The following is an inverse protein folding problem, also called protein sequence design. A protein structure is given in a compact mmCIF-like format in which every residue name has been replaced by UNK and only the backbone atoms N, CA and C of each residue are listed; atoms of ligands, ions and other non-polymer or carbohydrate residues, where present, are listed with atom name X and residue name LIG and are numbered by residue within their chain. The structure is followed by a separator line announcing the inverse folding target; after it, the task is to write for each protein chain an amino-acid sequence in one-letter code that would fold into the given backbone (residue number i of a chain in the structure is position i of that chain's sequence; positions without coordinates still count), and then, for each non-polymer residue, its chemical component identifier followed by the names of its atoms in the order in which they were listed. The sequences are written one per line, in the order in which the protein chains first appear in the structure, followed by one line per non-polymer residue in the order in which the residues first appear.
data_IF_077926438792
#
_entry.id   IF_077926438792
#
_cell.length_a   1.000
_cell.length_b   1.000
_cell.length_c   1.000
_cell.angle_alpha   90.00
_cell.angle_beta   90.00
_cell.angle_gamma   90.00
#
_symmetry.space_group_name_H-M   'P 1'
#
loop_
_entity.id
_entity.type
_entity.pdbx_description
1 polymer ?
#
# COMPACT_ATOMS: atom_id res chain seq x y z
N UNK A 1 22.54 65.58 48.72
CA UNK A 1 21.64 65.87 48.42
C UNK A 1 20.97 64.67 47.34
N UNK A 2 20.63 63.48 47.70
CA UNK A 2 20.34 62.19 46.49
C UNK A 2 20.16 62.45 45.02
N UNK A 3 20.59 61.12 44.14
CA UNK A 3 20.03 60.93 42.96
C UNK A 3 21.39 59.10 42.56
N UNK A 4 20.94 58.64 43.21
CA UNK A 4 20.78 57.18 42.08
C UNK A 4 20.82 56.70 40.85
N UNK A 5 21.44 56.01 40.57
CA UNK A 5 22.02 54.69 39.85
C UNK A 5 20.79 54.86 38.61
N UNK A 6 20.77 54.47 37.33
CA UNK A 6 20.47 53.24 36.49
C UNK A 6 20.36 53.39 34.83
N UNK A 7 21.59 52.24 35.04
CA UNK A 7 21.75 51.34 33.46
C UNK A 7 20.52 51.29 32.75
N UNK A 8 20.51 51.34 31.53
CA UNK A 8 20.04 50.83 30.56
C UNK A 8 20.66 50.02 29.08
N UNK A 9 21.21 49.49 28.82
CA UNK A 9 21.65 48.51 27.66
C UNK A 9 20.43 48.56 26.66
N UNK A 10 21.05 49.03 24.96
CA UNK A 10 19.87 49.12 24.11
C UNK A 10 19.29 47.54 23.48
N UNK A 11 18.07 47.28 23.99
CA UNK A 11 18.04 45.90 23.71
C UNK A 11 16.81 45.91 22.61
N UNK A 12 17.60 45.48 21.35
CA UNK A 12 16.46 45.23 20.11
C UNK A 12 15.28 44.59 20.42
N UNK A 13 14.52 45.20 19.94
CA UNK A 13 13.35 44.31 19.91
C UNK A 13 13.24 43.68 18.79
N UNK A 14 13.23 42.35 18.49
CA UNK A 14 12.95 41.69 17.47
C UNK A 14 11.78 41.69 17.75
N UNK A 15 10.94 42.31 16.90
CA UNK A 15 9.35 41.95 16.91
C UNK A 15 8.99 40.93 15.71
N UNK A 16 8.64 39.58 16.78
CA UNK A 16 8.32 38.24 15.86
C UNK A 16 7.06 38.40 15.49
N UNK A 17 6.30 39.44 14.21
CA UNK A 17 5.51 39.42 13.96
C UNK A 17 4.71 37.84 13.40
N UNK A 18 4.24 36.96 14.55
CA UNK A 18 3.01 36.27 13.67
C UNK A 18 2.50 36.57 12.84
N UNK A 19 2.55 36.07 11.24
CA UNK A 19 1.24 36.00 10.65
C UNK A 19 0.13 35.04 11.25
N UNK A 20 -1.40 35.75 11.87
CA UNK A 20 -2.40 34.78 12.33
C UNK A 20 -2.95 34.42 10.76
N UNK A 21 -2.34 33.58 10.42
CA UNK A 21 -3.10 32.90 8.72
C UNK A 21 -4.25 32.79 9.74
N UNK A 22 -5.48 33.67 9.53
CA UNK A 22 -6.81 33.73 9.23
C UNK A 22 -7.43 32.42 8.69
N UNK A 23 -7.24 31.11 8.59
CA UNK A 23 -7.38 30.34 8.51
C UNK A 23 -9.03 29.91 8.43
N UNK A 24 -9.95 29.80 8.14
CA UNK A 24 -10.80 29.45 8.10
C UNK A 24 -10.61 28.11 8.21
N UNK A 25 -10.32 27.52 9.10
CA UNK A 25 -9.92 25.81 9.27
C UNK A 25 -10.95 24.84 9.45
N UNK A 26 -11.81 24.24 8.33
CA UNK A 26 -12.61 23.42 8.10
C UNK A 26 -12.55 22.53 8.97
N UNK A 27 -13.69 22.64 9.87
CA UNK A 27 -13.53 21.71 11.13
C UNK A 27 -14.09 19.85 10.27
N UNK A 28 -13.12 18.99 10.44
CA UNK A 28 -13.17 18.28 9.42
C UNK A 28 -13.91 16.97 10.43
N UNK A 29 -13.93 17.73 11.84
CA UNK A 29 -13.81 16.24 12.43
C UNK A 29 -15.70 16.36 12.80
N UNK A 30 -16.13 17.35 12.50
CA UNK A 30 -17.53 17.53 12.51
C UNK A 30 -18.20 16.66 11.42
N UNK A 31 -17.34 16.31 10.11
CA UNK A 31 -17.71 15.74 8.91
C UNK A 31 -18.22 13.89 9.33
N UNK A 32 -19.28 13.49 9.04
CA UNK A 32 -19.42 11.92 8.91
C UNK A 32 -19.00 11.17 8.35
N UNK A 33 -17.97 10.72 9.12
CA UNK A 33 -16.81 9.82 8.59
C UNK A 33 -17.14 8.28 8.04
N UNK A 34 -18.52 8.07 8.92
CA UNK A 34 -19.07 6.79 8.11
C UNK A 34 -19.84 6.33 6.97
N UNK A 35 -20.42 7.82 7.12
CA UNK A 35 -20.96 8.04 5.29
C UNK A 35 -19.88 8.43 4.47
N UNK A 36 -18.91 9.58 4.69
CA UNK A 36 -17.52 9.53 3.55
C UNK A 36 -17.31 8.03 3.25
N UNK A 37 -16.83 7.39 4.42
CA UNK A 37 -16.16 6.21 3.72
C UNK A 37 -16.78 5.22 3.34
N UNK A 38 -18.49 4.98 3.18
CA UNK A 38 -19.36 4.19 2.44
C UNK A 38 -19.32 4.69 1.00
N UNK A 39 -19.16 6.29 0.83
CA UNK A 39 -19.54 6.63 -0.68
C UNK A 39 -17.91 6.59 -1.32
N UNK A 40 -17.10 6.26 -0.57
CA UNK A 40 -15.53 6.28 -1.04
C UNK A 40 -15.29 4.75 -1.31
N UNK A 41 -15.88 4.06 -0.75
CA UNK A 41 -15.63 2.72 -1.17
C UNK A 41 -16.69 2.13 -2.60
N UNK A 42 -18.16 2.56 -2.18
CA UNK A 42 -19.10 2.54 -3.15
C UNK A 42 -18.32 3.12 -4.70
N UNK A 43 -17.47 4.45 -4.78
CA UNK A 43 -16.79 4.68 -5.65
C UNK A 43 -15.56 4.60 -6.15
N UNK A 44 -15.05 3.99 -5.46
CA UNK A 44 -13.65 2.96 -5.76
C UNK A 44 -14.23 1.61 -6.08
N UNK A 45 -15.31 0.76 -5.89
CA UNK A 45 -15.66 -0.67 -6.45
C UNK A 45 -16.26 0.00 -7.64
N UNK A 46 -16.74 1.15 -8.29
CA UNK A 46 -17.76 1.26 -9.40
C UNK A 46 -16.09 1.55 -10.79
N UNK A 47 -15.22 2.17 -9.81
CA UNK A 47 -13.80 2.32 -10.60
C UNK A 47 -13.22 1.05 -10.86
N UNK A 48 -13.14 0.08 -10.09
CA UNK A 48 -12.64 -1.29 -10.47
C UNK A 48 -13.39 -2.14 -11.61
N UNK A 49 -15.18 -2.15 -11.33
CA UNK A 49 -16.06 -2.73 -11.78
C UNK A 49 -16.42 -2.28 -13.15
N UNK A 50 -16.30 -1.09 -13.54
CA UNK A 50 -16.64 0.12 -14.75
C UNK A 50 -15.65 -0.58 -15.88
N UNK A 51 -16.33 -0.46 -17.28
CA UNK A 51 -15.54 -0.93 -18.58
C UNK A 51 -15.48 0.24 -19.14
N UNK A 52 -16.09 1.45 -18.90
CA UNK A 52 -15.89 3.07 -19.35
C UNK A 52 -14.69 3.35 -18.83
N UNK A 53 -13.77 4.29 -19.79
CA UNK A 53 -12.72 4.80 -19.16
C UNK A 53 -12.82 6.21 -18.64
N UNK A 54 -14.04 6.93 -19.03
CA UNK A 54 -14.78 8.20 -18.40
C UNK A 54 -15.60 8.16 -17.29
N UNK A 55 -16.37 6.79 -16.63
CA UNK A 55 -16.58 7.16 -15.94
C UNK A 55 -15.62 6.11 -15.05
N UNK A 56 -14.95 5.74 -15.51
CA UNK A 56 -13.74 5.03 -14.48
C UNK A 56 -13.25 6.78 -13.93
N UNK A 57 -12.32 7.15 -14.58
CA UNK A 57 -11.62 8.76 -14.02
C UNK A 57 -12.67 9.43 -13.12
N UNK A 58 -13.69 9.24 -13.42
CA UNK A 58 -14.64 10.10 -12.48
C UNK A 58 -15.31 9.34 -11.30
N UNK A 59 -15.11 8.38 -11.60
CA UNK A 59 -15.23 7.68 -9.96
C UNK A 59 -13.90 7.25 -8.99
N UNK A 60 -12.89 7.32 -10.00
CA UNK A 60 -11.73 7.25 -9.09
C UNK A 60 -10.97 8.87 -8.68
N UNK A 61 -11.27 9.53 -8.93
CA UNK A 61 -11.74 11.09 -8.77
C UNK A 61 -12.24 11.48 -7.32
N UNK A 62 -13.77 10.73 -7.52
CA UNK A 62 -14.93 10.91 -6.40
C UNK A 62 -14.08 9.90 -5.29
N UNK A 63 -13.67 8.78 -5.17
CA UNK A 63 -13.29 8.49 -4.11
C UNK A 63 -11.92 8.74 -3.78
N UNK A 64 -10.91 8.88 -4.51
CA UNK A 64 -9.44 10.27 -4.00
C UNK A 64 -10.33 11.46 -2.98
N UNK A 65 -11.01 12.28 -3.69
CA UNK A 65 -11.33 12.95 -3.08
C UNK A 65 -11.93 12.77 -1.39
N UNK A 66 -12.56 11.88 -1.14
CA UNK A 66 -13.46 11.19 -0.50
C UNK A 66 -12.27 10.66 0.66
N UNK A 67 -11.27 9.71 0.27
CA UNK A 67 -10.80 9.50 0.80
C UNK A 67 -9.45 9.86 1.40
N UNK A 68 -9.12 11.38 1.03
CA UNK A 68 -8.36 12.79 1.31
C UNK A 68 -9.63 13.24 2.51
N UNK A 69 -10.72 13.15 2.63
CA UNK A 69 -11.41 13.57 2.88
C UNK A 69 -11.33 12.97 4.71
N UNK A 70 -11.05 11.92 4.80
CA UNK A 70 -11.08 10.88 5.78
C UNK A 70 -9.79 10.56 6.28
N UNK A 71 -8.55 11.24 5.62
CA UNK A 71 -7.00 11.35 6.41
C UNK A 71 -7.20 12.69 7.03
N UNK A 72 -8.19 13.39 6.40
CA UNK A 72 -8.28 15.11 7.83
C UNK A 72 -9.16 15.01 8.59
N UNK A 73 -10.19 14.10 8.73
CA UNK A 73 -10.85 13.95 9.96
C UNK A 73 -9.90 12.77 10.41
N UNK A 74 -9.79 11.83 10.19
CA UNK A 74 -8.71 11.14 11.63
C UNK A 74 -7.46 10.24 10.45
N UNK A 75 -6.35 10.80 11.29
CA UNK A 75 -4.98 10.65 11.04
C UNK A 75 -4.79 8.99 11.10
N UNK A 76 -5.17 8.84 11.97
CA UNK A 76 -4.74 6.97 12.85
C UNK A 76 -5.40 6.13 11.59
N UNK A 77 -6.18 6.53 10.90
CA UNK A 77 -6.65 5.51 10.32
C UNK A 77 -5.90 5.34 8.84
N UNK A 78 -5.45 3.50 8.66
CA UNK A 78 -4.94 3.23 7.89
C UNK A 78 -5.38 2.62 6.37
N UNK A 79 -6.35 2.30 6.50
CA UNK A 79 -7.55 2.31 5.04
C UNK A 79 -7.37 3.58 3.80
N UNK A 80 -7.84 4.80 4.18
CA UNK A 80 -7.75 5.83 3.55
C UNK A 80 -6.16 6.07 3.01
N UNK A 81 -5.41 5.86 3.56
CA UNK A 81 -3.93 5.96 3.32
C UNK A 81 -3.76 4.83 2.31
N UNK A 82 -4.03 3.70 2.46
CA UNK A 82 -3.59 2.36 1.46
C UNK A 82 -4.53 2.54 0.49
N UNK A 83 -5.71 3.35 0.38
CA UNK A 83 -6.86 3.49 -0.77
C UNK A 83 -6.44 4.53 -1.60
N UNK A 84 -5.44 5.90 -1.12
CA UNK A 84 -5.36 6.72 -1.62
C UNK A 84 -3.86 6.06 -2.26
N UNK A 85 -2.28 5.74 -1.67
CA UNK A 85 -1.48 4.93 -2.12
C UNK A 85 -1.87 4.13 -4.21
N UNK A 86 -2.71 3.24 -3.78
CA UNK A 86 -3.74 3.08 -4.67
C UNK A 86 -4.10 3.44 -5.72
N UNK A 87 -4.81 4.59 -5.62
CA UNK A 87 -5.44 5.50 -6.79
C UNK A 87 -4.23 6.02 -7.32
N UNK A 88 -3.35 6.64 -6.24
CA UNK A 88 -2.25 7.15 -7.37
C UNK A 88 -1.51 6.41 -7.82
N UNK A 89 -0.94 4.93 -7.54
CA UNK A 89 -0.69 3.76 -8.58
C UNK A 89 -1.21 3.72 -9.52
N UNK A 90 -2.99 3.81 -9.73
CA UNK A 90 -3.41 3.58 -11.13
C UNK A 90 -3.28 4.60 -11.77
N UNK A 91 -3.07 6.27 -11.26
CA UNK A 91 -2.64 7.47 -11.84
C UNK A 91 -1.49 7.39 -12.49
N UNK A 92 -0.68 6.58 -12.33
CA UNK A 92 0.70 6.41 -12.67
C UNK A 92 1.65 7.79 -12.13
N UNK A 93 1.17 8.14 -10.78
CA UNK A 93 1.81 9.17 -9.76
C UNK A 93 2.67 8.41 -8.36
N UNK A 94 4.06 7.16 -9.67
CA UNK A 94 4.19 6.99 -8.50
C UNK A 94 4.98 7.60 -7.04
N UNK A 95 5.34 8.73 -7.20
CA UNK A 95 5.92 9.66 -5.89
C UNK A 95 4.85 9.87 -5.08
N UNK A 96 3.48 10.04 -5.24
CA UNK A 96 2.83 10.04 -4.10
C UNK A 96 1.92 8.87 -3.63
N UNK A 97 1.92 7.85 -4.82
CA UNK A 97 1.76 6.43 -4.00
C UNK A 97 2.91 5.62 -3.30
N UNK A 98 3.96 6.06 -3.38
CA UNK A 98 5.11 5.79 -2.53
C UNK A 98 4.40 6.54 -1.37
N UNK A 99 4.59 7.77 -1.33
CA UNK A 99 4.50 8.83 -0.11
C UNK A 99 2.98 8.03 1.08
N UNK A 100 2.11 7.63 -0.03
CA UNK A 100 0.68 7.03 0.98
C UNK A 100 0.99 5.90 1.42
N UNK A 101 1.89 5.23 0.49
CA UNK A 101 2.32 3.67 1.22
C UNK A 101 2.83 3.55 2.53
N UNK A 102 4.22 4.64 2.82
CA UNK A 102 5.00 5.43 3.66
C UNK A 102 4.03 5.88 4.31
N UNK A 103 2.85 6.30 4.18
CA UNK A 103 1.97 6.80 5.65
C UNK A 103 1.46 5.74 6.34
N UNK A 104 0.74 5.00 5.38
CA UNK A 104 0.21 3.64 6.23
C UNK A 104 0.88 2.38 6.57
N UNK A 105 2.31 2.57 6.29
CA UNK A 105 3.62 1.47 7.03
C UNK A 105 4.15 2.28 7.99
N UNK A 106 3.87 3.63 8.07
CA UNK A 106 4.10 4.52 9.80
C UNK A 106 3.16 3.96 10.68
N UNK A 107 1.85 4.28 10.07
CA UNK A 107 1.18 3.60 11.32
C UNK A 107 0.76 2.24 11.53
N UNK A 108 1.06 1.44 10.64
CA UNK A 108 1.30 0.01 11.20
C UNK A 108 1.89 -0.26 10.23
N UNK A 109 3.34 -1.00 10.76
CA UNK A 109 4.58 -1.46 9.61
C UNK A 109 4.12 -3.23 9.51
N UNK A 110 3.41 -3.66 9.98
CA UNK A 110 3.12 -5.25 9.86
C UNK A 110 1.60 -5.08 9.61
N UNK A 111 0.48 -4.23 8.83
CA UNK A 111 -0.97 -4.03 8.49
C UNK A 111 -0.68 -5.32 6.98
N UNK A 112 -1.23 -6.26 7.17
CA UNK A 112 -1.45 -7.04 5.52
C UNK A 112 -1.98 -6.28 4.85
N UNK A 113 -2.52 -5.54 4.57
CA UNK A 113 -3.02 -4.73 3.32
C UNK A 113 -2.48 -4.08 2.88
N UNK A 114 -1.42 -2.91 3.93
CA UNK A 114 -0.63 -2.09 3.40
C UNK A 114 0.44 -2.71 2.59
N UNK A 115 0.69 -3.30 3.24
CA UNK A 115 2.01 -4.62 2.96
C UNK A 115 1.84 -5.26 1.08
N UNK A 116 0.19 -5.92 1.43
CA UNK A 116 -0.10 -6.45 0.00
C UNK A 116 0.06 -5.52 -1.13
N UNK A 117 -0.64 -4.38 -0.65
CA UNK A 117 -0.41 -3.67 -1.95
C UNK A 117 0.67 -2.77 -2.15
N UNK A 118 1.50 -2.40 -1.20
CA UNK A 118 2.87 -1.74 -1.47
C UNK A 118 3.77 -3.13 -2.10
N UNK A 119 3.15 -4.77 -1.56
CA UNK A 119 3.97 -5.21 -2.67
C UNK A 119 2.83 -5.25 -4.24
N UNK A 120 2.34 -5.38 -4.44
CA UNK A 120 1.21 -5.14 -5.93
C UNK A 120 2.17 -3.89 -6.28
N UNK A 121 2.28 -2.71 -5.82
CA UNK A 121 3.16 -1.63 -6.38
C UNK A 121 4.69 -2.01 -7.06
N UNK A 122 5.33 -2.60 -6.55
CA UNK A 122 6.69 -3.05 -6.64
C UNK A 122 6.61 -4.01 -7.84
N UNK A 123 5.32 -5.27 -7.38
CA UNK A 123 5.32 -6.17 -8.61
C UNK A 123 5.23 -6.06 -10.09
N UNK A 124 4.34 -4.89 -10.25
CA UNK A 124 3.82 -4.29 -11.24
C UNK A 124 4.89 -3.22 -12.31
N UNK A 125 6.29 -2.88 -11.31
CA UNK A 125 7.64 -2.25 -11.50
C UNK A 125 8.44 -3.12 -11.83
N UNK A 126 8.07 -4.06 -11.62
CA UNK A 126 8.81 -6.04 -11.94
C UNK A 126 10.51 -5.52 -10.71
N UNK A 127 10.23 -4.73 -9.67
CA UNK A 127 10.88 -4.72 -8.60
C UNK A 127 10.69 -5.93 -7.76
N UNK A 128 10.82 -7.45 -8.35
CA UNK A 128 10.34 -8.73 -7.65
C UNK A 128 10.78 -8.93 -6.10
N UNK A 129 12.27 -7.94 -5.88
CA UNK A 129 12.74 -8.19 -4.54
C UNK A 129 12.65 -7.24 -3.62
N UNK A 130 11.56 -6.49 -4.08
CA UNK A 130 11.11 -5.56 -2.93
C UNK A 130 9.06 -6.30 -2.77
N UNK A 131 8.87 -6.57 -3.43
CA UNK A 131 7.58 -7.13 -3.60
C UNK A 131 7.44 -8.00 -2.94
N UNK A 132 8.57 -9.02 -2.91
CA UNK A 132 8.54 -10.17 -2.06
C UNK A 132 8.69 -10.12 -0.83
N UNK A 133 9.34 -8.80 -0.23
CA UNK A 133 9.77 -8.31 1.19
C UNK A 133 8.49 -8.26 1.89
N UNK A 134 7.50 -7.12 0.78
CA UNK A 134 5.83 -6.78 1.33
C UNK A 134 5.31 -7.79 1.17
N UNK A 135 5.42 -8.47 0.47
CA UNK A 135 4.11 -9.72 0.54
C UNK A 135 4.40 -10.88 1.18
N UNK A 136 6.03 -11.13 2.07
CA UNK A 136 6.35 -11.46 3.19
C UNK A 136 5.60 -11.50 4.19
N UNK A 137 6.11 -10.17 4.25
CA UNK A 137 5.12 -9.48 5.64
C UNK A 137 3.19 -9.52 5.63
N UNK A 138 2.85 -9.07 4.21
CA UNK A 138 1.47 -9.52 4.30
C UNK A 138 1.02 -11.39 4.21
N UNK A 139 1.90 -12.04 4.45
CA UNK A 139 1.38 -13.28 4.20
C UNK A 139 1.77 -13.88 5.98
N UNK A 140 2.85 -13.14 6.36
CA UNK A 140 3.09 -13.45 8.00
C UNK A 140 2.24 -13.19 9.28
N UNK A 141 1.41 -11.78 8.57
CA UNK A 141 0.37 -11.11 9.04
C UNK A 141 -1.59 -11.41 8.77
N UNK A 142 -1.19 -12.75 8.41
CA UNK A 142 -2.97 -13.34 7.70
C UNK A 142 -3.24 -13.06 6.71
N UNK A 143 -2.67 -12.76 5.57
CA UNK A 143 -3.40 -13.11 4.52
C UNK A 143 -2.63 -14.20 3.74
N UNK A 144 -2.06 -15.35 4.63
CA UNK A 144 -1.30 -16.43 3.95
C UNK A 144 -2.34 -17.23 3.25
N UNK A 145 -3.71 -17.43 3.25
CA UNK A 145 -4.38 -17.93 2.66
C UNK A 145 -5.29 -17.07 1.71
N UNK A 146 -4.78 -16.22 1.02
CA UNK A 146 -5.61 -15.26 0.21
C UNK A 146 -4.96 -16.09 -1.25
N UNK A 147 -5.29 -15.42 -2.36
CA UNK A 147 -5.62 -16.58 -3.59
C UNK A 147 -4.13 -15.65 -4.41
N UNK A 148 -4.35 -14.34 -4.52
CA UNK A 148 -3.83 -13.15 -5.33
C UNK A 148 -2.57 -13.23 -4.55
N UNK A 149 -2.34 -12.99 -3.42
CA UNK A 149 -0.89 -13.16 -2.78
C UNK A 149 0.26 -14.38 -3.01
N UNK A 150 -0.65 -15.41 -2.97
CA UNK A 150 0.02 -17.09 -3.04
C UNK A 150 0.42 -17.18 -4.55
N UNK A 151 -0.06 -16.25 -5.44
CA UNK A 151 0.03 -16.07 -6.69
C UNK A 151 1.09 -15.47 -7.47
N UNK A 152 0.95 -13.81 -6.95
CA UNK A 152 2.21 -13.15 -6.64
C UNK A 152 3.62 -13.77 -6.04
N UNK A 153 3.46 -14.51 -4.73
CA UNK A 153 4.67 -15.08 -4.31
C UNK A 153 4.98 -16.40 -5.28
N UNK A 154 4.29 -16.97 -5.80
CA UNK A 154 4.57 -18.15 -6.54
C UNK A 154 5.28 -17.57 -7.92
N UNK A 155 5.26 -16.82 -8.54
CA UNK A 155 5.44 -15.46 -9.43
C UNK A 155 6.93 -15.15 -9.10
N UNK A 156 6.80 -14.93 -8.06
CA UNK A 156 8.16 -13.59 -7.79
C UNK A 156 8.93 -15.23 -7.57
N UNK A 157 9.10 -16.58 -6.54
CA UNK A 157 10.14 -17.35 -6.72
C UNK A 157 10.13 -18.19 -8.19
N UNK A 158 9.64 -18.08 -9.08
CA UNK A 158 10.28 -19.03 -10.48
C UNK A 158 10.90 -17.77 -11.53
N UNK A 159 10.58 -16.86 -11.20
CA UNK A 159 11.41 -15.51 -11.26
C UNK A 159 12.44 -15.80 -10.91
N UNK A 160 12.98 -15.94 -9.60
CA UNK A 160 14.24 -16.24 -9.34
C UNK A 160 14.67 -17.83 -9.07
N UNK A 161 14.19 -18.52 -9.91
CA UNK A 161 14.47 -20.12 -10.55
C UNK A 161 14.27 -21.15 -9.12
N UNK A 162 13.30 -20.52 -7.79
CA UNK A 162 13.34 -20.89 -6.71
C UNK A 162 12.08 -21.87 -6.78
N UNK A 163 12.13 -23.06 -7.89
CA UNK A 163 11.00 -23.65 -8.14
C UNK A 163 10.02 -24.54 -7.44
N UNK A 164 10.93 -24.75 -6.24
CA UNK A 164 10.62 -25.65 -5.07
C UNK A 164 9.47 -24.95 -4.42
N UNK A 165 9.52 -23.34 -3.82
CA UNK A 165 8.89 -22.30 -3.59
C UNK A 165 7.81 -21.97 -4.18
N UNK A 166 7.91 -21.33 -5.92
CA UNK A 166 7.11 -21.42 -6.73
C UNK A 166 5.78 -22.56 -6.80
N UNK A 167 6.21 -23.85 -6.90
CA UNK A 167 5.40 -24.81 -6.89
C UNK A 167 4.35 -25.02 -5.60
N UNK A 168 5.06 -24.77 -4.45
CA UNK A 168 4.11 -24.86 -3.47
C UNK A 168 3.01 -23.51 -3.14
N UNK A 169 3.57 -21.87 -3.51
CA UNK A 169 2.59 -21.28 -3.49
C UNK A 169 1.97 -21.33 -4.79
N UNK A 170 1.73 -21.63 -5.92
CA UNK A 170 0.78 -22.25 -7.03
C UNK A 170 -0.13 -23.47 -6.55
N UNK A 171 0.42 -24.40 -5.69
CA UNK A 171 -0.70 -25.32 -4.95
C UNK A 171 -1.68 -24.77 -3.95
N UNK A 172 -0.67 -23.64 -3.36
CA UNK A 172 -1.69 -23.18 -2.55
C UNK A 172 -2.78 -21.85 -2.99
N UNK A 173 -2.38 -21.54 -3.88
CA UNK A 173 -3.60 -20.79 -4.90
C UNK A 173 -4.49 -21.76 -5.69
N UNK A 174 -3.56 -22.86 -6.37
CA UNK A 174 -4.72 -23.86 -6.79
C UNK A 174 -5.69 -24.57 -6.01
N UNK A 175 -5.37 -24.94 -4.74
CA UNK A 175 -6.42 -25.58 -3.75
C UNK A 175 -7.83 -24.40 -3.55
N UNK A 176 -7.59 -23.33 -3.67
CA UNK A 176 -8.28 -22.08 -3.65
C UNK A 176 -9.32 -21.77 -4.96
N UNK A 177 -9.05 -22.16 -6.28
CA UNK A 177 -9.78 -22.10 -7.23
C UNK A 177 -9.26 -23.15 -8.18
N UNK A 178 -9.64 -24.44 -8.09
CA UNK A 178 -9.08 -25.56 -8.63
C UNK A 178 -9.41 -25.79 -10.38
N UNK A 179 -10.34 -25.04 -10.72
CA UNK A 179 -10.77 -24.84 -12.30
C UNK A 179 -10.14 -23.98 -12.96
N UNK A 180 -8.65 -23.45 -12.22
CA UNK A 180 -7.99 -22.42 -13.18
C UNK A 180 -6.57 -23.76 -14.26
N UNK A 181 -7.04 -23.59 -15.26
CA UNK A 181 -6.40 -24.09 -16.19
C UNK A 181 -4.77 -24.15 -16.50
N UNK A 182 -5.11 -22.64 -16.70
CA UNK A 182 -2.93 -22.27 -16.87
C UNK A 182 -2.79 -22.67 -15.19
N UNK A 183 -3.08 -22.13 -14.25
CA UNK A 183 -2.23 -22.49 -13.16
C UNK A 183 -1.81 -24.21 -13.24
N UNK A 184 -2.96 -25.05 -13.53
CA UNK A 184 -3.25 -26.49 -13.18
C UNK A 184 -1.78 -27.28 -13.96
N UNK A 185 -1.86 -26.72 -15.67
CA UNK A 185 -0.48 -26.56 -15.99
C UNK A 185 1.03 -26.35 -15.96
N UNK A 186 0.98 -25.36 -15.23
CA UNK A 186 1.61 -24.57 -14.64
C UNK A 186 2.30 -25.34 -13.44
N UNK A 187 2.17 -26.19 -12.63
CA UNK A 187 2.16 -27.01 -11.61
C UNK A 187 2.60 -28.05 -12.45
N UNK A 188 2.05 -28.63 -13.41
CA UNK A 188 2.24 -30.05 -14.17
C UNK A 188 3.85 -29.58 -14.44
N UNK A 189 4.09 -28.85 -15.70
CA UNK A 189 5.36 -28.26 -16.03
C UNK A 189 6.78 -28.12 -14.76
N UNK A 190 6.48 -27.52 -13.71
CA UNK A 190 7.28 -27.80 -12.45
C UNK A 190 7.34 -29.19 -12.19
N UNK A 191 6.05 -30.33 -11.92
CA UNK A 191 6.11 -31.93 -11.97
C UNK A 191 7.50 -32.43 -12.35
N UNK A 192 7.04 -31.80 -14.14
CA UNK A 192 7.92 -33.02 -15.11
C UNK A 192 9.45 -32.63 -15.22
N UNK A 193 9.74 -31.39 -14.90
CA UNK A 193 11.04 -30.97 -14.19
C UNK A 193 11.89 -31.74 -13.15
N UNK A 194 10.92 -32.41 -12.45
CA UNK A 194 11.76 -33.05 -11.38
C UNK A 194 13.13 -32.40 -10.46
N UNK A 195 12.68 -31.10 -10.92
CA UNK A 195 14.01 -29.88 -10.01
C UNK A 195 14.35 -30.51 -8.66
N UNK A 196 13.14 -30.70 -7.49
CA UNK A 196 13.05 -31.28 -6.19
C UNK A 196 14.66 -32.58 -5.98
N UNK A 197 14.40 -33.12 -7.12
CA UNK A 197 15.87 -34.19 -7.37
C UNK A 197 17.01 -34.07 -8.06
N UNK A 198 17.17 -32.69 -8.49
CA UNK A 198 18.06 -32.47 -9.50
C UNK A 198 19.48 -32.12 -8.56
N UNK A 199 20.25 -32.50 -8.72
CA UNK A 199 21.76 -32.13 -8.00
C UNK A 199 22.19 -31.35 -7.51
N UNK A 200 21.83 -29.96 -8.66
CA UNK A 200 21.68 -28.60 -8.32
C UNK A 200 20.95 -28.12 -7.40
N UNK A 201 19.59 -28.76 -7.15
CA UNK A 201 18.88 -28.15 -5.79
C UNK A 201 19.73 -28.56 -4.16
N UNK A 202 19.89 -29.60 -4.31
CA UNK A 202 20.51 -29.90 -3.08
C UNK A 202 21.88 -29.09 -2.51
N UNK A 203 22.12 -28.89 -3.88
CA UNK A 203 23.79 -27.79 -3.72
C UNK A 203 23.76 -26.63 -3.08
N UNK A 204 22.41 -25.95 -3.16
CA UNK A 204 22.33 -24.58 -3.22
C UNK A 204 21.87 -24.42 -2.01
N UNK A 205 21.16 -26.01 -0.94
CA UNK A 205 20.66 -25.46 0.23
C UNK A 205 21.47 -26.14 1.17
N UNK A 206 22.70 -26.60 0.89
CA UNK A 206 24.13 -26.89 2.03
C UNK A 206 24.70 -25.61 2.01
#
# INVERSE_FOLDING_TARGET
MTLFILSCSHSYAAQSGYLEYNSVLFDYSKLNASAIQKEADEYFEKFITSSDELFKEQYLNAAMSKYYLLTKIDYSQITPYIQLARIYDEKNNNRLAKEYFYKASNLDVNNPYANFYFGEFYFKRNDYKRALRYYNIAYNNGLNNRYDLNLRLATIYEKFADLVNAKKFYEVSYSMNPNNVELRQKIQSLNELNYDKSEYYHFIRE
#
